data_IF_471612708859
#
_entry.id   IF_471612708859
#
_cell.length_a   1.000
_cell.length_b   1.000
_cell.length_c   1.000
_cell.angle_alpha   90.00
_cell.angle_beta   90.00
_cell.angle_gamma   90.00
#
_symmetry.space_group_name_H-M   'P 1'
#
loop_
_entity.id
_entity.type
_entity.pdbx_description
1 polymer ?
#
# COMPACT_ATOMS: atom_id res chain seq x y z
N UNK A 1 47.23 23.49 -32.50
CA UNK A 1 46.35 24.22 -32.89
C UNK A 1 45.05 23.29 -34.29
N UNK A 2 44.03 23.33 -33.77
CA UNK A 2 43.21 22.83 -34.82
C UNK A 2 41.41 22.73 -33.87
N UNK A 3 40.98 24.25 -33.45
CA UNK A 3 39.42 23.67 -33.02
C UNK A 3 38.48 23.22 -33.88
N UNK A 4 37.58 22.45 -33.50
CA UNK A 4 36.72 21.67 -34.40
C UNK A 4 35.10 21.90 -33.42
N UNK A 5 34.80 23.40 -34.21
CA UNK A 5 33.74 23.78 -33.63
C UNK A 5 32.18 22.95 -34.47
N UNK A 6 31.55 21.83 -33.61
CA UNK A 6 30.37 21.41 -34.61
C UNK A 6 29.29 22.36 -33.56
N UNK A 7 28.95 23.18 -34.58
CA UNK A 7 27.60 23.42 -34.20
C UNK A 7 26.06 22.98 -34.88
N UNK A 8 25.62 22.06 -33.54
CA UNK A 8 24.71 21.14 -34.20
C UNK A 8 23.27 21.93 -33.87
N UNK A 9 22.02 21.73 -34.99
CA UNK A 9 20.88 22.68 -35.01
C UNK A 9 20.05 22.53 -33.91
N UNK A 10 19.67 23.32 -32.87
CA UNK A 10 18.51 23.10 -31.71
C UNK A 10 17.12 23.36 -33.26
N UNK A 11 16.59 22.24 -33.55
CA UNK A 11 15.31 22.43 -33.91
C UNK A 11 14.33 21.93 -33.41
N UNK A 12 13.81 22.95 -33.00
CA UNK A 12 12.53 23.17 -31.60
C UNK A 12 11.10 22.77 -31.97
N UNK A 13 10.38 21.77 -32.52
CA UNK A 13 9.63 21.39 -32.87
C UNK A 13 8.30 21.90 -32.05
N UNK A 14 7.51 22.43 -32.16
CA UNK A 14 6.04 23.33 -31.44
C UNK A 14 5.25 22.30 -31.16
N UNK A 15 5.17 21.17 -30.85
CA UNK A 15 3.42 20.41 -30.59
C UNK A 15 2.35 21.13 -30.06
N UNK A 16 1.65 21.38 -30.91
CA UNK A 16 0.62 22.12 -29.98
C UNK A 16 0.06 20.45 -29.02
N UNK A 17 -0.13 21.32 -28.29
CA UNK A 17 -1.34 20.59 -27.10
C UNK A 17 -2.83 21.07 -27.15
N UNK A 18 -3.64 19.85 -27.82
CA UNK A 18 -4.90 19.96 -27.98
C UNK A 18 -4.89 19.88 -26.33
N UNK A 19 -6.17 20.31 -25.80
CA UNK A 19 -6.25 20.52 -24.40
C UNK A 19 -7.63 19.49 -24.48
N UNK A 20 -7.78 18.22 -23.65
CA UNK A 20 -8.63 17.12 -23.46
C UNK A 20 -9.58 17.93 -22.66
N UNK A 21 -10.70 17.81 -23.81
CA UNK A 21 -12.11 18.50 -23.36
C UNK A 21 -12.56 17.46 -22.40
N UNK A 22 -12.49 17.97 -21.44
CA UNK A 22 -13.16 17.08 -20.06
C UNK A 22 -14.89 17.34 -20.13
N UNK A 23 -15.22 15.98 -20.43
CA UNK A 23 -16.40 15.81 -20.47
C UNK A 23 -16.83 14.81 -18.54
N UNK A 24 -17.58 15.89 -18.53
CA UNK A 24 -18.04 15.12 -16.50
C UNK A 24 -18.92 13.66 -16.54
N UNK A 25 -18.93 12.47 -16.08
CA UNK A 25 -19.08 11.49 -16.21
C UNK A 25 -20.73 11.89 -15.52
N UNK A 26 -21.65 11.39 -15.75
CA UNK A 26 -23.30 11.34 -15.25
C UNK A 26 -23.21 11.08 -14.10
N UNK A 27 -23.70 12.13 -13.04
CA UNK A 27 -23.97 11.86 -11.85
C UNK A 27 -24.41 10.56 -11.46
N UNK A 28 -24.20 9.50 -10.99
CA UNK A 28 -24.62 8.54 -10.33
C UNK A 28 -25.35 8.26 -8.93
N UNK A 29 -26.63 8.74 -9.20
CA UNK A 29 -26.92 8.91 -7.72
C UNK A 29 -27.06 7.68 -7.14
N UNK A 30 -26.07 7.64 -5.85
CA UNK A 30 -25.97 6.54 -4.38
C UNK A 30 -27.51 7.06 -4.14
N UNK A 31 -28.19 5.65 -4.32
CA UNK A 31 -28.99 4.65 -3.25
C UNK A 31 -28.44 4.68 -2.03
N UNK A 32 -29.10 5.79 -1.10
CA UNK A 32 -28.09 5.56 0.13
C UNK A 32 -29.37 4.60 0.34
N UNK A 33 -28.56 2.82 1.02
CA UNK A 33 -29.56 2.27 1.82
C UNK A 33 -30.20 2.58 2.87
N UNK A 34 -31.46 3.02 3.03
CA UNK A 34 -32.46 2.70 4.03
C UNK A 34 -32.10 2.42 5.83
N UNK A 35 -31.69 3.18 6.24
CA UNK A 35 -30.77 2.73 7.73
C UNK A 35 -31.98 1.93 8.65
N UNK A 36 -32.08 0.92 8.99
CA UNK A 36 -33.35 0.45 9.62
C UNK A 36 -33.44 1.73 11.10
N UNK A 37 -34.24 1.43 11.27
CA UNK A 37 -35.14 2.52 12.11
C UNK A 37 -35.24 1.52 13.37
N UNK A 38 -34.05 2.11 14.09
CA UNK A 38 -33.97 1.36 15.63
C UNK A 38 -34.84 2.03 16.36
N UNK A 39 -35.32 1.40 17.04
CA UNK A 39 -36.93 1.18 17.77
C UNK A 39 -35.89 1.29 19.09
N UNK A 40 -36.59 2.11 20.21
CA UNK A 40 -36.17 1.79 21.81
C UNK A 40 -35.99 0.66 22.53
N UNK A 41 -34.73 0.45 22.89
CA UNK A 41 -34.69 -0.77 23.80
C UNK A 41 -35.46 -0.86 24.86
N UNK A 42 -36.36 -2.02 24.52
CA UNK A 42 -37.30 -2.76 25.58
C UNK A 42 -36.35 -3.84 26.80
N UNK A 43 -36.78 -3.51 27.43
CA UNK A 43 -35.81 -4.59 28.82
C UNK A 43 -35.79 -5.91 28.33
N UNK A 44 -34.65 -5.90 28.25
CA UNK A 44 -34.72 -8.06 28.15
C UNK A 44 -33.62 -8.69 28.61
N UNK A 45 -33.59 -8.78 29.78
CA UNK A 45 -32.91 -9.96 30.77
C UNK A 45 -31.53 -10.20 30.28
N UNK A 46 -30.68 -10.01 31.21
CA UNK A 46 -29.43 -10.34 31.71
C UNK A 46 -28.87 -11.43 31.48
N UNK A 47 -29.39 -12.50 30.75
CA UNK A 47 -29.28 -13.74 30.59
C UNK A 47 -28.92 -13.67 28.91
N UNK A 48 -28.51 -13.29 27.66
CA UNK A 48 -28.22 -13.09 27.01
C UNK A 48 -26.18 -13.21 26.95
N UNK A 49 -26.25 -11.58 27.91
CA UNK A 49 -24.66 -11.74 28.06
C UNK A 49 -23.87 -12.57 28.66
N UNK A 50 -24.66 -13.59 29.19
CA UNK A 50 -23.75 -14.72 29.41
C UNK A 50 -23.06 -15.44 28.46
N UNK A 51 -24.38 -15.85 26.85
CA UNK A 51 -23.67 -16.60 26.53
C UNK A 51 -23.07 -16.28 25.44
N UNK A 52 -22.89 -14.86 25.32
CA UNK A 52 -21.48 -14.13 24.40
C UNK A 52 -20.11 -14.26 24.76
N UNK A 53 -20.06 -14.67 26.10
CA UNK A 53 -18.50 -14.35 26.99
C UNK A 53 -17.84 -16.25 26.91
N UNK A 54 -19.08 -16.89 25.87
CA UNK A 54 -18.84 -18.43 25.88
C UNK A 54 -17.88 -18.49 24.55
N UNK A 55 -17.93 -17.89 24.06
CA UNK A 55 -17.02 -18.33 22.42
C UNK A 55 -16.02 -17.66 22.22
N UNK A 56 -15.56 -16.94 23.02
CA UNK A 56 -13.91 -16.68 22.71
C UNK A 56 -13.16 -17.65 23.70
N UNK A 57 -13.11 -18.58 24.18
CA UNK A 57 -12.39 -19.24 24.74
C UNK A 57 -11.52 -20.73 24.27
N UNK A 58 -10.95 -20.56 23.15
CA UNK A 58 -10.52 -21.17 22.05
C UNK A 58 -9.61 -20.83 21.76
N UNK A 59 -8.99 -19.84 22.15
CA UNK A 59 -7.53 -20.06 21.78
C UNK A 59 -6.76 -19.38 22.98
N UNK A 60 -6.77 -19.68 24.34
CA UNK A 60 -5.34 -19.76 25.03
C UNK A 60 -5.33 -20.98 25.79
N UNK A 61 -4.70 -21.80 24.74
CA UNK A 61 -3.82 -22.77 25.41
C UNK A 61 -2.28 -22.38 24.97
N UNK A 62 -1.06 -21.25 25.79
CA UNK A 62 -0.50 -20.94 25.99
C UNK A 62 0.47 -21.74 27.15
N UNK A 63 0.34 -22.93 26.47
CA UNK A 63 1.52 -24.15 27.67
C UNK A 63 2.27 -23.45 28.08
N UNK A 64 2.99 -23.85 29.27
CA UNK A 64 3.71 -23.29 30.37
C UNK A 64 5.06 -24.19 29.67
N UNK A 65 6.41 -23.46 29.28
CA UNK A 65 7.50 -24.11 29.38
C UNK A 65 8.27 -23.66 27.82
N UNK A 66 9.28 -22.62 28.21
CA UNK A 66 10.62 -22.38 27.43
C UNK A 66 10.23 -22.40 26.18
N UNK A 67 9.46 -22.19 25.14
CA UNK A 67 9.19 -21.85 23.71
C UNK A 67 9.26 -20.85 23.48
N UNK A 68 10.07 -20.63 22.62
CA UNK A 68 10.12 -19.01 21.53
C UNK A 68 8.66 -19.26 21.05
N UNK A 69 8.01 -17.81 21.29
CA UNK A 69 6.86 -17.75 20.51
C UNK A 69 7.07 -17.34 19.13
N UNK A 70 6.62 -18.54 18.45
CA UNK A 70 6.76 -18.14 16.93
C UNK A 70 5.30 -17.24 16.65
N UNK A 71 5.14 -16.20 16.80
CA UNK A 71 4.31 -15.36 16.06
C UNK A 71 4.34 -15.88 14.28
N UNK A 72 2.91 -16.02 14.01
CA UNK A 72 2.76 -16.40 12.62
C UNK A 72 2.04 -15.29 12.22
N UNK A 73 2.73 -14.65 11.34
CA UNK A 73 2.11 -13.05 10.44
C UNK A 73 1.89 -13.57 9.43
N UNK A 74 -0.04 -13.28 8.83
CA UNK A 74 0.09 -13.43 7.61
C UNK A 74 0.50 -12.87 6.34
N UNK A 75 0.92 -13.27 5.02
CA UNK A 75 1.59 -12.59 4.45
C UNK A 75 0.52 -11.02 3.91
N UNK A 76 -0.36 -11.08 3.81
CA UNK A 76 -1.50 -10.09 3.48
C UNK A 76 -1.41 -8.99 4.81
N UNK A 77 -1.28 -9.09 6.13
CA UNK A 77 -1.37 -7.82 6.51
C UNK A 77 0.23 -7.54 6.76
N UNK A 78 1.34 -8.29 6.21
CA UNK A 78 2.70 -7.93 6.23
C UNK A 78 2.65 -6.67 5.20
N UNK A 79 2.03 -7.15 4.27
CA UNK A 79 2.05 -6.34 2.66
C UNK A 79 1.29 -5.08 3.19
N UNK A 80 0.10 -4.92 3.47
CA UNK A 80 -0.69 -3.67 3.74
C UNK A 80 0.05 -3.17 4.86
N UNK A 81 0.80 -3.29 5.42
CA UNK A 81 1.46 -2.84 6.36
C UNK A 81 2.54 -1.82 5.70
N UNK A 82 3.49 -2.92 5.00
CA UNK A 82 4.47 -2.17 3.55
C UNK A 82 3.87 -1.03 3.00
N UNK A 83 2.83 -1.39 2.37
CA UNK A 83 1.78 -0.24 1.59
C UNK A 83 1.81 0.71 2.42
N UNK A 84 1.19 0.89 3.85
CA UNK A 84 -0.10 1.68 4.59
C UNK A 84 2.11 2.56 4.56
N UNK A 85 3.12 2.07 5.50
CA UNK A 85 3.97 2.68 5.72
C UNK A 85 5.16 3.62 4.43
N UNK A 86 4.91 3.04 2.85
CA UNK A 86 5.26 3.88 1.99
C UNK A 86 4.04 4.74 1.42
N UNK A 87 3.19 5.02 2.05
CA UNK A 87 1.92 5.80 1.43
C UNK A 87 2.05 6.82 3.07
N UNK A 88 2.51 6.32 3.85
CA UNK A 88 2.81 7.30 4.77
C UNK A 88 3.92 8.22 4.72
N UNK A 89 5.29 7.69 4.54
CA UNK A 89 6.39 8.35 4.14
C UNK A 89 6.28 9.36 2.94
N UNK A 90 5.49 8.97 1.74
CA UNK A 90 5.58 9.60 0.74
C UNK A 90 4.51 11.08 0.35
N UNK A 91 3.28 10.59 1.68
CA UNK A 91 2.69 11.84 2.35
C UNK A 91 3.20 12.86 3.27
N UNK A 92 3.71 12.36 4.25
CA UNK A 92 4.46 13.39 5.60
C UNK A 92 5.57 13.79 5.38
N UNK A 93 6.70 12.48 4.27
CA UNK A 93 7.71 13.39 4.62
C UNK A 93 8.08 13.44 2.89
N UNK A 94 8.06 14.48 2.34
CA UNK A 94 8.05 14.43 0.74
C UNK A 94 9.66 14.25 0.82
N UNK A 95 10.10 14.86 1.03
CA UNK A 95 11.59 15.18 0.96
C UNK A 95 12.12 14.00 0.97
N UNK A 96 12.18 12.83 1.94
CA UNK A 96 12.28 11.58 1.95
C UNK A 96 11.85 10.34 0.65
N UNK A 97 12.67 9.80 0.39
CA UNK A 97 12.64 8.65 -1.10
C UNK A 97 12.40 6.94 -0.60
N UNK A 98 11.32 6.98 0.04
CA UNK A 98 11.35 5.41 1.20
C UNK A 98 12.27 4.91 -0.04
N UNK A 99 12.51 3.39 0.85
CA UNK A 99 13.81 2.59 0.03
C UNK A 99 13.00 1.09 0.70
N UNK A 100 13.41 0.52 0.23
CA UNK A 100 13.10 -1.53 0.50
C UNK A 100 14.80 -1.76 0.19
N UNK A 101 15.30 -2.47 1.07
CA UNK A 101 16.13 -3.47 1.19
C UNK A 101 15.48 -4.52 0.86
N UNK A 102 16.44 -5.30 -0.07
CA UNK A 102 15.45 -6.93 -0.33
C UNK A 102 16.59 -7.82 0.43
N UNK A 103 16.42 -9.10 0.93
CA UNK A 103 17.38 -10.08 1.31
C UNK A 103 18.87 -10.19 0.92
N UNK A 104 18.50 -10.26 -0.74
CA UNK A 104 19.72 -10.37 -1.72
C UNK A 104 20.89 -9.23 -1.47
N UNK A 105 20.27 -7.82 -0.38
CA UNK A 105 21.20 -6.84 -0.47
C UNK A 105 20.82 -5.66 -1.35
N UNK A 106 20.09 -5.94 -2.31
CA UNK A 106 19.47 -5.22 -3.49
C UNK A 106 18.49 -4.12 -2.92
N UNK A 107 18.63 -3.29 -3.36
CA UNK A 107 17.62 -1.70 -2.59
C UNK A 107 16.76 -1.19 -3.96
N UNK A 108 15.67 -0.92 -3.46
CA UNK A 108 14.64 -0.36 -4.06
C UNK A 108 14.87 1.08 -3.88
N UNK A 109 14.64 2.17 -5.02
CA UNK A 109 14.38 3.53 -4.38
C UNK A 109 13.90 4.15 -5.24
N UNK A 110 13.48 5.73 -4.64
CA UNK A 110 12.53 5.72 -5.36
C UNK A 110 10.81 5.57 -5.76
N UNK A 111 10.63 5.22 -4.61
CA UNK A 111 8.92 4.27 -4.39
C UNK A 111 8.55 5.51 -4.32
N UNK A 112 7.25 5.10 -5.51
CA UNK A 112 6.34 6.54 -5.37
C UNK A 112 4.95 5.30 -4.77
N UNK A 113 4.97 4.61 -4.98
CA UNK A 113 3.74 3.75 -4.60
C UNK A 113 3.67 1.79 -4.66
N UNK A 114 3.16 1.57 -4.03
CA UNK A 114 2.83 0.20 -3.98
C UNK A 114 1.32 -0.70 -4.34
N UNK A 115 1.37 -1.67 -5.12
CA UNK A 115 0.15 -2.04 -5.22
C UNK A 115 0.58 -3.74 -4.70
N UNK A 116 -0.38 -3.93 -4.03
CA UNK A 116 -0.48 -5.44 -3.15
C UNK A 116 -1.27 -6.52 -3.74
N UNK A 117 -0.83 -7.17 -4.45
CA UNK A 117 -1.88 -8.42 -5.16
C UNK A 117 -2.43 -9.28 -4.25
N UNK A 118 -3.78 -9.96 -4.45
CA UNK A 118 -4.59 -10.85 -3.97
C UNK A 118 -3.20 -12.18 -3.21
N UNK A 119 -3.71 -12.68 -1.83
CA UNK A 119 -3.04 -12.96 -0.97
C UNK A 119 -1.47 -12.30 -0.73
N UNK A 120 -1.49 -11.21 -0.87
CA UNK A 120 -0.57 -10.72 -0.25
C UNK A 120 0.80 -11.32 -0.50
N UNK A 121 1.55 -11.83 -1.15
CA UNK A 121 2.29 -12.68 -1.59
C UNK A 121 3.89 -11.23 -2.45
N UNK A 122 3.01 -11.29 -3.10
CA UNK A 122 3.49 -10.31 -4.58
C UNK A 122 3.06 -8.57 -4.22
N UNK A 123 4.02 -8.08 -4.08
CA UNK A 123 4.27 -6.67 -4.01
C UNK A 123 4.69 -5.91 -5.75
N UNK A 124 4.12 -5.13 -6.24
CA UNK A 124 4.09 -4.15 -7.42
C UNK A 124 4.63 -2.36 -7.00
N UNK A 125 5.82 -2.64 -7.09
CA UNK A 125 6.91 -1.08 -6.66
C UNK A 125 6.25 -0.72 -8.05
N UNK A 126 5.72 0.93 -7.83
CA UNK A 126 6.06 1.80 -8.51
C UNK A 126 7.20 2.66 -8.51
N UNK A 127 8.29 3.12 -9.38
CA UNK A 127 9.56 3.82 -8.96
C UNK A 127 9.36 4.76 -10.00
N UNK A 128 9.70 6.14 -9.64
CA UNK A 128 10.27 6.88 -10.57
C UNK A 128 11.75 7.17 -10.59
N UNK A 129 12.01 6.97 -12.39
CA UNK A 129 13.74 7.14 -12.61
C UNK A 129 13.49 8.12 -13.97
N UNK A 130 14.83 8.49 -13.80
CA UNK A 130 15.06 9.46 -15.17
C UNK A 130 14.57 9.27 -16.84
N UNK A 131 14.59 7.81 -16.35
CA UNK A 131 13.37 7.32 -17.81
C UNK A 131 11.95 7.14 -17.96
N UNK A 132 11.54 7.75 -16.75
CA UNK A 132 10.46 7.63 -16.68
C UNK A 132 9.97 6.29 -15.48
N UNK A 133 8.14 6.18 -15.41
CA UNK A 133 8.07 4.89 -14.58
C UNK A 133 8.54 3.77 -14.65
N UNK A 134 8.94 3.01 -13.62
CA UNK A 134 9.37 1.71 -14.00
C UNK A 134 8.84 0.70 -12.90
N UNK A 135 8.06 -0.53 -13.30
CA UNK A 135 7.13 -0.80 -11.96
C UNK A 135 8.46 -2.45 -11.70
N UNK A 136 8.32 -2.73 -10.64
CA UNK A 136 8.93 -4.26 -9.89
C UNK A 136 8.47 -4.85 -9.48
N UNK A 137 8.34 -6.16 -9.80
CA UNK A 137 7.59 -6.83 -8.55
C UNK A 137 8.77 -7.69 -8.11
N UNK A 138 8.34 -8.31 -6.51
CA UNK A 138 9.05 -8.49 -5.65
C UNK A 138 8.33 -9.60 -5.23
N UNK A 139 8.70 -10.46 -4.02
CA UNK A 139 7.51 -11.78 -3.23
C UNK A 139 8.32 -10.83 -1.89
N UNK A 140 6.88 -10.29 -1.00
CA UNK A 140 7.03 -10.44 0.38
C UNK A 140 8.18 -11.02 1.06
N UNK A 141 8.54 -12.06 1.15
CA UNK A 141 9.55 -12.68 1.67
C UNK A 141 10.79 -12.09 1.50
N UNK A 142 11.04 -11.63 0.26
CA UNK A 142 12.31 -11.16 0.22
C UNK A 142 12.76 -9.47 0.11
N UNK A 143 11.30 -8.94 1.34
CA UNK A 143 11.44 -7.58 2.01
C UNK A 143 12.23 -7.88 3.14
N UNK A 144 13.56 -7.13 3.08
CA UNK A 144 13.86 -7.33 4.67
C UNK A 144 13.98 -6.24 5.58
N UNK A 145 14.02 -4.87 4.41
CA UNK A 145 13.50 -3.75 5.76
C UNK A 145 13.14 -2.69 4.57
N UNK A 146 12.56 -1.55 5.34
CA UNK A 146 11.71 0.03 5.22
C UNK A 146 12.98 0.94 5.46
N UNK A 147 13.36 1.39 5.04
CA UNK A 147 14.16 2.89 4.65
C UNK A 147 13.82 4.55 4.12
N UNK A 148 14.29 5.62 5.16
CA UNK A 148 13.45 6.23 4.56
C UNK A 148 14.96 7.43 3.67
#
# INVERSE_FOLDING_TARGET
MKKLLILLSLTLALVGAQAPIYVAPPATAFQQPSRPKSSPPTDATSAELAAMAKTHQDTQNSGKGGSSDIMIISPESRAKDIQAAIKYLTMHVPTSKPSITLTDGAKITGIMDVDVMPGGTILIFKISSLKGMQYKVVNIEQVQSLSE
#
